data_IF_619981134607
#
_entry.id   IF_619981134607
#
_cell.length_a   1.000
_cell.length_b   1.000
_cell.length_c   1.000
_cell.angle_alpha   90.00
_cell.angle_beta   90.00
_cell.angle_gamma   90.00
#
_symmetry.space_group_name_H-M   'P 1'
#
loop_
_entity.id
_entity.type
_entity.pdbx_description
1 polymer ?
#
# COMPACT_ATOMS: atom_id res chain seq x y z
N UNK A 1 17.08 -1.87 12.29
CA UNK A 1 16.52 -1.42 10.94
C UNK A 1 17.31 -2.81 9.94
N UNK A 2 16.04 -2.76 9.33
CA UNK A 2 16.12 -4.06 7.88
C UNK A 2 16.69 -3.14 6.62
N UNK A 3 17.37 -3.59 6.29
CA UNK A 3 17.80 -2.73 4.85
C UNK A 3 17.58 -4.08 3.79
N UNK A 4 16.85 -3.77 2.53
CA UNK A 4 16.71 -4.74 1.88
C UNK A 4 16.79 -4.07 0.52
N UNK A 5 17.41 -4.25 -0.33
CA UNK A 5 18.12 -3.70 -1.46
C UNK A 5 17.05 -4.98 -2.50
N UNK A 6 16.52 -3.98 -3.76
CA UNK A 6 15.87 -4.26 -4.95
C UNK A 6 16.64 -4.25 -6.10
N UNK A 7 16.51 -5.00 -7.00
CA UNK A 7 16.95 -4.80 -8.59
C UNK A 7 16.48 -3.33 -8.95
N UNK A 8 15.50 -3.16 -9.16
CA UNK A 8 14.54 -1.90 -9.52
C UNK A 8 13.39 -1.90 -8.61
N UNK A 9 12.65 -0.64 -9.65
CA UNK A 9 11.19 -0.21 -8.84
C UNK A 9 10.60 -1.10 -8.92
N UNK A 10 10.05 -2.03 -10.21
CA UNK A 10 9.16 -3.21 -10.19
C UNK A 10 9.51 -4.22 -8.98
N UNK A 11 10.48 -4.71 -8.69
CA UNK A 11 11.32 -6.16 -7.94
C UNK A 11 11.07 -4.95 -6.22
N UNK A 12 10.83 -3.78 -6.42
CA UNK A 12 10.77 -2.66 -4.99
C UNK A 12 9.49 -2.80 -5.12
N UNK A 13 8.44 -2.56 -5.66
CA UNK A 13 7.01 -2.49 -5.23
C UNK A 13 6.70 -3.85 -4.83
N UNK A 14 7.06 -4.88 -5.84
CA UNK A 14 6.21 -6.42 -5.39
C UNK A 14 6.68 -6.73 -4.00
N UNK A 15 8.21 -6.50 -3.62
CA UNK A 15 8.72 -6.86 -2.61
C UNK A 15 7.56 -5.95 -1.28
N UNK A 16 7.65 -4.44 -1.39
CA UNK A 16 6.87 -4.21 -0.55
C UNK A 16 5.15 -4.53 -0.80
N UNK A 17 4.53 -4.82 -1.48
CA UNK A 17 3.14 -5.05 -2.15
C UNK A 17 3.38 -6.54 -0.63
N UNK A 18 4.20 -7.41 -0.90
CA UNK A 18 4.29 -8.62 -0.85
C UNK A 18 4.19 -8.37 0.87
N UNK A 19 5.32 -7.54 1.75
CA UNK A 19 4.84 -7.08 3.00
C UNK A 19 3.64 -6.44 3.35
N UNK A 20 2.99 -5.38 3.00
CA UNK A 20 1.80 -5.32 2.99
C UNK A 20 0.41 -6.51 3.00
N UNK A 21 0.71 -7.39 1.74
CA UNK A 21 -0.59 -8.34 2.04
C UNK A 21 -0.48 -9.23 3.41
N UNK A 22 0.86 -9.67 3.58
CA UNK A 22 1.62 -10.47 4.42
C UNK A 22 0.55 -9.99 5.78
N UNK A 23 0.91 -8.84 6.33
CA UNK A 23 0.32 -8.20 6.94
C UNK A 23 -1.34 -8.44 7.43
N UNK A 24 -1.73 -7.97 6.13
CA UNK A 24 -3.37 -8.10 6.39
C UNK A 24 -3.89 -9.62 6.29
N UNK A 25 -3.19 -10.41 5.41
CA UNK A 25 -3.76 -12.41 5.50
C UNK A 25 -3.60 -12.15 7.22
N UNK A 26 -2.31 -11.90 8.01
CA UNK A 26 -1.93 -12.31 9.25
C UNK A 26 -2.97 -11.30 10.19
N UNK A 27 -3.57 -10.42 9.88
CA UNK A 27 -4.14 -9.50 10.56
C UNK A 27 -5.27 -8.78 9.52
N UNK A 28 -6.18 -9.39 9.43
CA UNK A 28 -7.17 -8.76 8.68
C UNK A 28 -7.78 -7.33 9.25
N UNK A 29 -7.51 -6.78 10.41
CA UNK A 29 -8.30 -5.63 11.02
C UNK A 29 -7.23 -4.56 11.30
N UNK A 30 -5.71 -5.02 10.59
CA UNK A 30 -5.20 -4.41 10.37
C UNK A 30 -5.23 -2.39 10.49
N UNK A 31 -5.00 -1.14 11.06
CA UNK A 31 -4.74 -0.05 10.84
C UNK A 31 -3.44 0.20 9.79
N UNK A 32 -3.73 0.54 8.72
CA UNK A 32 -2.41 0.74 7.81
C UNK A 32 -2.31 2.50 7.70
N UNK A 33 -1.03 2.64 8.24
CA UNK A 33 -0.72 4.20 7.66
C UNK A 33 0.06 3.97 5.55
N UNK A 34 -0.68 4.58 5.28
CA UNK A 34 -0.73 5.14 3.92
C UNK A 34 -0.06 6.46 3.29
N UNK A 35 0.77 6.23 2.12
CA UNK A 35 2.30 7.07 1.73
C UNK A 35 1.59 7.12 0.56
N UNK A 36 1.43 8.86 0.11
CA UNK A 36 0.97 9.48 -1.41
C UNK A 36 2.43 9.56 -2.17
N UNK A 37 2.61 9.95 -3.12
CA UNK A 37 3.29 10.33 -4.38
C UNK A 37 3.92 8.93 -5.21
N UNK A 38 5.20 9.13 -6.20
CA UNK A 38 5.21 8.52 -7.52
C UNK A 38 5.84 7.34 -6.53
N UNK A 39 6.72 6.82 -5.35
CA UNK A 39 7.25 5.96 -4.54
C UNK A 39 6.50 4.57 -4.76
N UNK A 40 5.24 4.56 -4.15
CA UNK A 40 3.94 3.63 -3.77
C UNK A 40 3.18 3.54 -4.96
N UNK A 41 3.08 3.97 -5.88
CA UNK A 41 2.33 3.82 -6.76
C UNK A 41 1.92 2.38 -7.74
N UNK A 42 3.37 1.92 -7.59
CA UNK A 42 4.05 0.03 -8.17
C UNK A 42 3.60 -0.63 -7.24
N UNK A 43 3.50 -0.48 -5.56
CA UNK A 43 2.84 -1.05 -4.65
C UNK A 43 1.62 -1.38 -4.65
N UNK A 44 0.95 -0.17 -4.69
CA UNK A 44 -0.72 -0.69 -4.74
C UNK A 44 -1.22 -0.93 -6.10
N UNK A 45 -0.47 -0.30 -7.53
CA UNK A 45 -0.72 -1.12 -8.23
C UNK A 45 -0.68 -3.17 -8.08
N UNK A 46 -0.11 -3.46 -7.50
CA UNK A 46 0.08 -5.10 -7.24
C UNK A 46 -0.88 -5.36 -6.20
N UNK A 47 -1.17 -4.28 -5.02
CA UNK A 47 -2.11 -4.67 -3.68
C UNK A 47 -3.53 -4.76 -4.82
N UNK A 48 -3.81 -4.02 -5.64
CA UNK A 48 -5.11 -4.01 -6.21
C UNK A 48 -5.21 -5.14 -7.43
N UNK A 49 -4.41 -5.42 -8.32
CA UNK A 49 -4.50 -7.18 -8.74
C UNK A 49 -4.59 -8.32 -8.27
N UNK A 50 -3.89 -8.12 -6.70
CA UNK A 50 -4.22 -9.05 -6.28
C UNK A 50 -5.55 -8.72 -5.38
N UNK A 51 -6.07 -7.86 -4.75
CA UNK A 51 -7.24 -7.76 -4.89
C UNK A 51 -8.41 -8.76 -5.33
N UNK A 52 -8.48 -7.86 -6.63
CA UNK A 52 -9.11 -8.18 -7.91
C UNK A 52 -9.41 -9.65 -8.30
N UNK A 53 -8.50 -10.34 -7.95
CA UNK A 53 -7.86 -11.72 -8.38
C UNK A 53 -8.33 -12.68 -6.94
N UNK A 54 -8.87 -11.99 -5.78
CA UNK A 54 -9.35 -12.69 -4.78
C UNK A 54 -8.13 -13.47 -3.51
N UNK A 55 -6.67 -12.68 -3.97
CA UNK A 55 -5.69 -13.23 -3.47
C UNK A 55 -5.66 -12.64 -1.91
N UNK A 56 -6.47 -11.27 -1.54
CA UNK A 56 -6.39 -10.40 -0.54
C UNK A 56 -7.57 -9.37 -0.33
N UNK A 57 -7.83 -9.84 0.64
CA UNK A 57 -9.21 -9.00 1.12
C UNK A 57 -9.18 -7.76 2.11
N UNK A 58 -9.41 -6.36 1.70
CA UNK A 58 -9.46 -5.19 2.14
C UNK A 58 -10.28 -4.87 3.63
N UNK A 59 -11.65 -5.39 3.25
CA UNK A 59 -12.92 -5.14 4.00
C UNK A 59 -12.95 -4.93 5.09
N UNK A 60 -11.68 -5.29 6.15
CA UNK A 60 -11.71 -5.46 7.33
C UNK A 60 -10.94 -4.05 8.20
N UNK A 61 -9.73 -3.63 6.99
CA UNK A 61 -8.97 -3.19 7.04
C UNK A 61 -9.29 -1.49 6.83
N UNK A 62 -8.66 -0.52 8.27
CA UNK A 62 -8.78 0.45 8.40
C UNK A 62 -7.36 1.44 7.58
N UNK A 63 -7.57 2.24 7.35
CA UNK A 63 -6.50 3.54 6.65
C UNK A 63 -6.02 4.69 7.23
N UNK A 64 -4.95 5.33 7.79
CA UNK A 64 -4.53 6.67 7.94
C UNK A 64 -3.28 6.91 7.00
N UNK A 65 -3.88 8.47 6.04
CA UNK A 65 -2.69 9.20 5.81
C UNK A 65 -1.44 9.78 6.41
N UNK A 66 -0.67 9.49 6.01
CA UNK A 66 0.59 10.04 6.45
C UNK A 66 0.32 12.22 6.62
N UNK A 67 -0.27 12.88 5.84
CA UNK A 67 -0.84 14.18 5.32
C UNK A 67 -1.50 13.99 4.45
N UNK A 68 -1.95 15.63 4.26
CA UNK A 68 -2.34 16.54 3.40
C UNK A 68 -1.93 18.00 3.11
N UNK A 69 -2.60 18.27 1.51
CA UNK A 69 -2.46 20.09 1.44
C UNK A 69 -2.86 20.89 2.32
N UNK A 70 -2.90 21.59 3.05
CA UNK A 70 -3.13 23.23 3.53
C UNK A 70 -4.46 23.30 2.36
N UNK A 71 -5.32 23.77 2.65
CA UNK A 71 -6.50 24.44 1.91
C UNK A 71 -6.99 23.98 0.83
N UNK A 72 -6.75 22.71 -0.01
CA UNK A 72 -7.28 22.14 -0.85
C UNK A 72 -8.60 21.24 -0.88
N UNK A 73 -9.64 21.36 -1.22
CA UNK A 73 -10.81 20.55 -1.35
C UNK A 73 -10.46 19.23 -1.43
N UNK A 74 -10.70 18.24 -0.64
CA UNK A 74 -10.90 16.96 -1.09
C UNK A 74 -10.94 16.23 -2.69
N UNK A 75 -12.02 17.08 -3.70
CA UNK A 75 -12.32 17.03 -4.77
C UNK A 75 -11.23 17.33 -6.16
N UNK A 76 -9.87 18.36 -5.26
CA UNK A 76 -8.95 18.48 -6.09
C UNK A 76 -8.26 17.48 -6.69
N UNK A 77 -7.76 17.13 -7.67
CA UNK A 77 -7.07 16.20 -8.42
C UNK A 77 -5.72 16.64 -8.14
#
# INVERSE_FOLDING_TARGET
>A
MKIIRTRDYADMSRKSANIISAQVILKPDSVLGLATGSSPVGTYEKLIDWCNKGDIDFSKVKTVNLDEFVGLPKENP
#
